data_IF_565037512222
#
_entry.id   IF_565037512222
#
_cell.length_a   1.000
_cell.length_b   1.000
_cell.length_c   1.000
_cell.angle_alpha   90.00
_cell.angle_beta   90.00
_cell.angle_gamma   90.00
#
_symmetry.space_group_name_H-M   'P 1'
#
loop_
_entity.id
_entity.type
_entity.pdbx_description
1 polymer ?
#
# COMPACT_ATOMS: atom_id res chain seq x y z
N UNK A 1 23.46 -2.28 70.63
CA UNK A 1 22.16 -2.33 69.60
C UNK A 1 22.65 -1.49 68.37
N UNK A 2 23.21 -1.67 67.20
CA UNK A 2 23.71 -1.36 66.08
C UNK A 2 22.89 -1.45 64.92
N UNK A 3 21.93 -1.14 64.64
CA UNK A 3 21.30 -0.82 63.42
C UNK A 3 21.84 -0.18 62.41
N UNK A 4 21.91 -1.09 61.19
CA UNK A 4 22.56 -0.86 59.88
C UNK A 4 21.04 -0.84 59.16
N UNK A 5 20.76 0.18 58.79
CA UNK A 5 19.56 0.15 57.70
C UNK A 5 19.97 0.61 56.28
N UNK A 6 19.76 -0.48 55.52
CA UNK A 6 20.55 -1.22 54.11
C UNK A 6 19.23 -0.18 53.10
N UNK A 7 19.23 0.87 52.66
CA UNK A 7 18.48 2.04 51.54
C UNK A 7 19.09 1.18 50.27
N UNK A 8 18.53 -0.21 49.89
CA UNK A 8 18.34 -0.45 48.47
C UNK A 8 17.86 0.41 47.80
N UNK A 9 18.70 1.68 46.96
CA UNK A 9 17.70 2.18 45.77
C UNK A 9 17.67 1.59 44.79
N UNK A 10 16.14 1.43 44.45
CA UNK A 10 15.56 0.58 43.19
C UNK A 10 15.90 1.49 41.77
N UNK A 11 16.76 1.48 41.63
CA UNK A 11 16.80 2.43 39.72
C UNK A 11 15.85 1.89 38.98
N UNK A 12 14.87 2.50 38.97
CA UNK A 12 14.50 2.16 37.69
C UNK A 12 14.56 2.78 36.61
N UNK A 13 15.62 1.59 36.18
CA UNK A 13 16.01 2.05 34.22
C UNK A 13 14.89 1.69 33.31
N UNK A 14 14.07 3.37 33.41
CA UNK A 14 12.92 3.35 32.49
C UNK A 14 13.55 3.38 31.25
N UNK A 15 13.92 2.41 29.89
CA UNK A 15 14.23 1.95 29.16
C UNK A 15 13.48 2.86 27.76
N UNK A 16 13.43 3.99 27.94
CA UNK A 16 13.17 5.16 27.20
C UNK A 16 13.70 4.69 25.83
N UNK A 17 12.68 3.90 25.39
CA UNK A 17 12.75 3.77 23.56
C UNK A 17 12.52 5.11 23.08
N UNK A 18 13.21 6.33 23.35
CA UNK A 18 13.30 7.18 21.88
C UNK A 18 13.27 6.36 20.66
N UNK A 19 11.85 6.13 20.24
CA UNK A 19 11.68 5.80 18.83
C UNK A 19 12.18 7.08 17.60
N UNK A 20 13.06 6.20 16.80
CA UNK A 20 13.36 7.61 15.78
C UNK A 20 12.36 8.35 15.54
N UNK A 21 12.14 9.78 15.57
CA UNK A 21 11.41 10.70 15.45
C UNK A 21 11.30 10.55 13.56
N UNK A 22 9.79 10.50 13.34
CA UNK A 22 9.50 10.09 12.12
C UNK A 22 9.26 11.43 11.38
N UNK A 23 9.99 12.11 11.46
CA UNK A 23 10.30 13.58 11.10
C UNK A 23 11.38 14.10 11.00
N UNK A 24 12.53 13.89 11.58
CA UNK A 24 13.53 14.24 12.33
C UNK A 24 14.71 14.20 10.33
N UNK A 25 15.74 15.13 9.99
CA UNK A 25 17.04 14.65 9.54
C UNK A 25 17.18 13.30 9.19
N UNK A 26 17.03 12.12 10.38
CA UNK A 26 17.41 11.06 10.32
C UNK A 26 16.07 9.93 10.02
N UNK A 27 15.00 10.32 10.12
CA UNK A 27 13.89 9.68 10.09
C UNK A 27 13.06 9.46 8.85
N UNK A 28 12.11 8.91 9.31
CA UNK A 28 10.69 8.78 7.77
C UNK A 28 10.04 10.03 7.24
N UNK A 29 9.95 10.81 5.93
CA UNK A 29 9.27 11.69 5.36
C UNK A 29 7.71 11.17 5.56
N UNK A 30 6.91 12.18 5.68
CA UNK A 30 5.72 12.45 6.01
C UNK A 30 4.99 12.21 4.33
N UNK A 31 4.13 11.40 3.83
CA UNK A 31 3.48 11.55 2.60
C UNK A 31 3.25 13.09 2.32
N UNK A 32 3.83 13.59 1.42
CA UNK A 32 3.92 14.48 0.48
C UNK A 32 2.31 14.91 0.35
N UNK A 33 1.66 15.81 -0.05
CA UNK A 33 0.02 16.34 0.44
C UNK A 33 -0.62 15.81 0.85
N UNK A 34 -0.45 14.75 1.70
CA UNK A 34 -1.68 14.34 2.12
C UNK A 34 -1.17 14.27 3.89
N UNK A 35 0.01 14.62 4.32
CA UNK A 35 0.62 14.07 5.75
C UNK A 35 1.40 15.43 6.30
N UNK A 36 1.05 16.20 7.85
CA UNK A 36 2.18 16.74 7.98
C UNK A 36 2.57 15.98 9.17
N UNK A 37 4.24 16.41 9.76
CA UNK A 37 4.79 16.57 10.80
C UNK A 37 4.14 17.30 11.77
N UNK A 38 3.54 16.44 12.96
CA UNK A 38 3.14 17.10 14.56
C UNK A 38 3.40 16.45 15.53
N UNK A 39 4.57 17.46 16.03
CA UNK A 39 5.55 16.63 17.07
C UNK A 39 6.35 15.50 16.81
N UNK A 40 6.91 15.43 15.71
CA UNK A 40 7.54 14.58 14.90
C UNK A 40 7.22 13.16 15.04
N UNK A 41 5.71 13.03 14.58
CA UNK A 41 5.00 12.41 13.73
C UNK A 41 4.47 13.06 12.57
N UNK A 42 4.19 11.57 11.66
CA UNK A 42 3.30 12.05 10.60
C UNK A 42 1.94 11.99 10.77
N UNK A 43 0.90 12.85 10.74
CA UNK A 43 -0.43 13.22 11.06
C UNK A 43 -1.24 13.54 9.63
N UNK A 44 -1.87 12.80 9.30
CA UNK A 44 -2.63 12.69 7.81
C UNK A 44 -3.42 13.80 8.16
N UNK A 45 -3.53 14.63 7.23
CA UNK A 45 -4.34 16.55 6.64
C UNK A 45 -5.72 16.09 5.77
N UNK A 46 -6.54 16.50 6.73
CA UNK A 46 -7.61 16.55 5.66
C UNK A 46 -7.40 16.57 4.24
N UNK A 47 -8.36 16.35 3.64
CA UNK A 47 -9.94 15.38 3.64
C UNK A 47 -9.54 14.13 4.45
N UNK A 48 -7.90 13.58 4.11
CA UNK A 48 -8.08 12.28 4.83
C UNK A 48 -7.54 12.42 6.50
N UNK A 49 -8.19 11.67 7.21
CA UNK A 49 -8.99 11.46 8.85
C UNK A 49 -7.48 10.35 9.64
N UNK A 50 -7.39 9.22 8.59
CA UNK A 50 -6.87 7.98 9.14
C UNK A 50 -5.23 7.47 8.42
N UNK A 51 -4.50 6.61 8.70
CA UNK A 51 -3.80 6.13 8.36
C UNK A 51 -2.48 6.61 8.94
N UNK A 52 -1.65 5.54 8.19
CA UNK A 52 0.13 6.07 8.79
C UNK A 52 0.61 7.06 7.68
N UNK A 53 0.95 8.62 8.42
CA UNK A 53 1.34 9.21 7.67
C UNK A 53 2.95 9.57 6.92
N UNK A 54 3.47 8.30 7.33
CA UNK A 54 4.79 7.91 6.44
C UNK A 54 4.52 7.07 5.39
N UNK A 55 3.47 6.68 5.24
CA UNK A 55 2.81 5.85 4.14
C UNK A 55 2.23 6.17 3.48
N UNK A 56 0.93 6.43 4.13
CA UNK A 56 -0.62 6.57 3.14
C UNK A 56 -1.39 7.15 3.95
N UNK A 57 -2.19 8.06 3.51
CA UNK A 57 -3.58 8.96 4.31
C UNK A 57 -4.77 8.73 3.78
N UNK A 58 -5.62 8.26 4.21
CA UNK A 58 -7.49 7.68 4.01
C UNK A 58 -8.39 8.85 4.06
N UNK A 59 -9.31 8.65 3.23
CA UNK A 59 -11.00 8.91 3.59
C UNK A 59 -11.46 8.77 4.78
N UNK A 60 -12.28 8.96 5.26
CA UNK A 60 -13.29 8.19 6.17
C UNK A 60 -14.04 6.84 5.78
N UNK A 61 -14.59 7.06 4.57
CA UNK A 61 -14.96 6.51 3.66
C UNK A 61 -14.12 5.05 3.19
N UNK A 62 -13.29 4.92 3.80
CA UNK A 62 -12.23 3.95 2.70
C UNK A 62 -11.78 2.85 4.00
N UNK A 63 -11.64 1.86 3.47
CA UNK A 63 -11.34 0.77 4.13
C UNK A 63 -9.57 0.61 3.36
N UNK A 64 -8.74 -0.36 3.94
CA UNK A 64 -7.95 -0.73 3.55
C UNK A 64 -7.09 -2.23 4.31
N UNK A 65 -6.53 -2.92 3.57
CA UNK A 65 -6.03 -4.18 3.95
C UNK A 65 -4.18 -3.56 3.31
N UNK A 66 -3.44 -4.32 4.27
CA UNK A 66 -1.79 -3.10 3.60
C UNK A 66 -0.80 -4.75 4.34
N UNK A 67 0.34 -4.75 3.36
CA UNK A 67 1.59 -5.60 3.75
C UNK A 67 2.83 -3.99 4.41
N UNK A 68 2.98 -4.47 5.55
CA UNK A 68 3.46 -3.35 5.95
C UNK A 68 5.32 -4.26 6.56
N UNK A 69 6.48 -3.56 6.16
CA UNK A 69 8.02 -4.49 6.63
C UNK A 69 8.05 -5.65 6.37
N UNK A 70 9.14 -6.29 7.55
CA UNK A 70 9.52 -7.44 7.72
C UNK A 70 8.14 -7.68 7.77
N UNK A 71 6.97 -9.19 6.34
CA UNK A 71 5.71 -8.70 6.35
C UNK A 71 4.72 -9.10 7.50
N UNK A 72 4.13 -7.96 7.72
CA UNK A 72 3.05 -7.54 8.57
C UNK A 72 1.99 -7.98 7.97
N UNK A 73 0.70 -8.33 7.68
CA UNK A 73 -0.33 -8.21 7.16
C UNK A 73 -1.52 -7.49 8.17
N UNK A 74 -1.84 -6.79 7.57
CA UNK A 74 -3.40 -5.98 8.33
C UNK A 74 -4.82 -6.37 6.84
N UNK A 75 -5.35 -6.64 7.53
CA UNK A 75 -6.97 -7.17 7.06
C UNK A 75 -7.80 -5.88 7.41
N UNK A 76 -8.68 -6.05 6.05
CA UNK A 76 -9.84 -4.38 6.48
C UNK A 76 -10.19 -4.29 7.83
N UNK A 77 -10.41 -5.53 8.45
CA UNK A 77 -11.03 -4.91 9.84
C UNK A 77 -9.29 -4.77 10.93
N UNK A 78 -8.27 -4.21 10.93
CA UNK A 78 -7.22 -3.62 11.48
C UNK A 78 -6.65 -4.71 12.29
N UNK A 79 -6.60 -6.75 11.56
CA UNK A 79 -6.34 -7.38 12.43
C UNK A 79 -4.58 -7.35 11.90
N UNK A 80 -3.92 -8.00 12.80
CA UNK A 80 -2.52 -8.00 12.42
C UNK A 80 -1.95 -9.66 12.37
N UNK A 81 -1.58 -9.85 11.21
CA UNK A 81 -1.38 -11.14 11.12
C UNK A 81 0.49 -11.23 10.70
N UNK A 82 1.17 -11.88 11.15
CA UNK A 82 2.40 -12.06 11.12
C UNK A 82 2.64 -12.89 9.83
N UNK A 83 3.40 -12.76 8.71
CA UNK A 83 2.86 -13.24 7.55
C UNK A 83 4.76 -13.73 6.58
N UNK A 84 5.73 -14.82 7.12
CA UNK A 84 6.71 -14.96 7.22
C UNK A 84 6.68 -15.42 5.69
N UNK A 85 6.05 -15.89 5.16
CA UNK A 85 6.30 -16.75 3.83
C UNK A 85 6.71 -16.23 3.06
N UNK A 86 7.54 -16.60 1.94
CA UNK A 86 8.38 -16.02 0.78
C UNK A 86 7.38 -16.56 -0.29
N UNK A 87 6.38 -16.72 -0.53
CA UNK A 87 5.59 -16.62 -1.40
C UNK A 87 4.76 -15.91 -2.17
N UNK A 88 4.29 -15.95 -3.21
CA UNK A 88 2.84 -15.27 -3.80
C UNK A 88 1.69 -15.30 -3.18
N UNK A 89 1.25 -14.39 -2.56
CA UNK A 89 -0.06 -14.57 -1.63
C UNK A 89 -1.42 -13.72 -2.13
N UNK A 90 -2.79 -13.94 -1.75
CA UNK A 90 -3.75 -13.22 -2.35
C UNK A 90 -3.97 -12.13 -1.27
N UNK A 91 -3.99 -10.57 -1.49
CA UNK A 91 -4.17 -10.61 -0.41
C UNK A 91 -5.27 -9.57 -0.56
N UNK A 92 -6.27 -9.30 -1.52
CA UNK A 92 -7.13 -9.40 -1.38
C UNK A 92 -8.00 -9.98 -2.78
N UNK A 93 -9.09 -10.39 -2.48
CA UNK A 93 -10.28 -10.64 -3.91
C UNK A 93 -11.89 -10.16 -3.46
N UNK A 94 -12.23 -9.13 -4.14
CA UNK A 94 -13.26 -8.40 -3.96
C UNK A 94 -14.02 -8.35 -5.24
N UNK A 95 -15.13 -8.23 -5.27
CA UNK A 95 -16.74 -7.54 -6.12
C UNK A 95 -17.31 -6.06 -5.42
N UNK A 96 -17.12 -5.10 -6.57
CA UNK A 96 -17.99 -3.63 -6.38
C UNK A 96 -18.94 -3.62 -7.24
N UNK A 97 -20.00 -2.96 -7.16
CA UNK A 97 -20.51 -2.24 -8.30
C UNK A 97 -19.74 -1.54 -8.64
N UNK A 98 -20.36 -0.96 -9.45
CA UNK A 98 -19.34 -0.10 -11.01
C UNK A 98 -20.61 1.20 -11.03
N UNK A 99 -20.19 2.21 -10.60
CA UNK A 99 -20.78 3.50 -10.56
C UNK A 99 -20.51 4.04 -11.18
N UNK A 100 -21.57 5.32 -11.91
CA UNK A 100 -21.37 6.27 -12.97
C UNK A 100 -21.31 7.65 -12.43
N UNK A 101 -21.25 8.77 -12.93
CA UNK A 101 -21.07 10.17 -11.71
C UNK A 101 -22.34 10.38 -11.12
N UNK A 102 -23.63 9.83 -11.57
CA UNK A 102 -24.81 10.04 -11.02
C UNK A 102 -25.42 8.97 -10.15
N UNK A 103 -24.53 8.36 -9.84
CA UNK A 103 -24.54 6.96 -8.46
C UNK A 103 -25.05 5.88 -9.09
N UNK A 104 -25.69 6.44 -10.51
CA UNK A 104 -26.36 5.02 -11.18
C UNK A 104 -25.88 3.87 -10.86
N UNK A 105 -25.80 2.44 -10.71
CA UNK A 105 -25.15 1.22 -10.95
C UNK A 105 -24.94 0.81 -12.37
N UNK A 106 -24.04 0.75 -12.96
CA UNK A 106 -24.11 0.67 -14.54
C UNK A 106 -23.05 -0.46 -14.77
N UNK A 107 -22.76 -1.60 -13.55
CA UNK A 107 -22.05 -2.83 -13.96
C UNK A 107 -21.63 -3.50 -12.38
N UNK A 108 -20.50 -3.87 -12.83
CA UNK A 108 -19.74 -4.66 -11.62
C UNK A 108 -17.93 -4.65 -12.50
N UNK A 109 -17.11 -4.32 -10.60
CA UNK A 109 -15.50 -4.40 -10.84
C UNK A 109 -15.29 -5.63 -9.89
N UNK A 110 -14.87 -6.67 -10.91
CA UNK A 110 -13.81 -7.75 -9.39
C UNK A 110 -12.52 -7.65 -9.73
N UNK A 111 -12.15 -7.36 -8.75
CA UNK A 111 -10.41 -7.61 -9.08
C UNK A 111 -9.62 -8.60 -7.91
N UNK A 112 -8.91 -8.93 -8.41
CA UNK A 112 -7.66 -9.86 -7.35
C UNK A 112 -6.57 -9.30 -7.44
N UNK A 113 -5.73 -9.05 -6.49
CA UNK A 113 -4.73 -8.67 -6.26
C UNK A 113 -3.45 -9.82 -5.29
N UNK A 114 -2.31 -9.93 -5.48
CA UNK A 114 -1.47 -10.72 -5.19
C UNK A 114 -0.36 -10.50 -5.14
N UNK A 115 0.28 -10.49 -3.35
CA UNK A 115 1.33 -9.83 -3.74
C UNK A 115 2.58 -11.00 -3.06
N UNK A 116 3.72 -10.58 -3.69
CA UNK A 116 4.73 -11.39 -3.28
C UNK A 116 6.18 -10.79 -2.96
N UNK A 117 6.75 -11.61 -2.24
CA UNK A 117 7.90 -11.53 -1.76
C UNK A 117 9.33 -11.86 -2.71
N UNK A 118 10.76 -10.83 -2.14
CA UNK A 118 11.72 -11.31 -2.99
C UNK A 118 12.52 -11.78 -1.45
N UNK A 119 13.84 -12.29 -1.64
CA UNK A 119 14.70 -12.35 -0.07
C UNK A 119 16.30 -11.76 -0.66
N UNK A 120 16.33 -11.32 0.33
CA UNK A 120 17.67 -10.37 0.01
C UNK A 120 18.46 -10.88 1.28
N UNK A 121 19.68 -11.12 1.39
CA UNK A 121 20.51 -11.09 2.50
C UNK A 121 20.33 -11.91 3.96
N UNK A 122 19.13 -13.31 3.26
CA UNK A 122 18.52 -13.87 4.37
C UNK A 122 16.99 -13.38 4.78
N UNK A 123 16.52 -12.29 4.59
CA UNK A 123 15.44 -11.51 4.99
C UNK A 123 14.54 -11.68 4.10
N UNK A 124 13.32 -11.65 3.98
CA UNK A 124 11.77 -11.30 3.12
C UNK A 124 11.62 -10.44 3.32
N UNK A 125 11.09 -9.81 2.07
CA UNK A 125 10.58 -8.54 1.88
C UNK A 125 9.34 -8.06 0.55
N UNK A 126 8.68 -7.45 1.00
CA UNK A 126 7.56 -6.76 -0.46
C UNK A 126 8.00 -6.63 -1.45
N UNK A 127 7.99 -7.71 -2.64
CA UNK A 127 8.97 -7.28 -3.98
C UNK A 127 8.05 -6.58 -5.09
N UNK A 128 6.67 -6.88 -5.19
CA UNK A 128 5.91 -6.38 -5.90
C UNK A 128 4.28 -6.98 -5.58
N UNK A 129 3.67 -6.83 -6.64
CA UNK A 129 1.90 -7.17 -6.59
C UNK A 129 1.69 -7.27 -7.88
N UNK A 130 0.54 -8.20 -7.99
CA UNK A 130 -0.30 -8.70 -9.57
C UNK A 130 -1.17 -8.52 -9.17
N UNK A 131 -1.96 -7.67 -10.53
CA UNK A 131 -3.56 -7.55 -10.51
C UNK A 131 -4.27 -7.91 -11.45
N UNK A 132 -5.29 -8.96 -11.06
CA UNK A 132 -6.17 -8.83 -12.22
C UNK A 132 -7.28 -8.12 -12.15
N UNK A 133 -8.34 -7.46 -12.71
CA UNK A 133 -9.14 -6.47 -12.39
C UNK A 133 -10.16 -6.74 -13.71
N UNK A 134 -11.53 -7.01 -13.86
CA UNK A 134 -12.46 -6.99 -14.70
C UNK A 134 -13.80 -6.22 -14.35
N UNK A 135 -13.96 -5.24 -14.95
CA UNK A 135 -15.26 -4.33 -15.55
C UNK A 135 -15.94 -4.85 -16.20
N UNK A 136 -17.29 -4.96 -15.72
CA UNK A 136 -18.63 -5.75 -16.54
C UNK A 136 -19.46 -4.61 -16.61
N UNK A 137 -20.08 -4.36 -17.53
CA UNK A 137 -21.43 -3.57 -18.22
C UNK A 137 -22.55 -3.91 -17.96
N UNK A 138 -23.64 -3.61 -17.74
CA UNK A 138 -24.97 -4.18 -17.84
C UNK A 138 -24.95 -4.56 -19.23
N UNK A 139 -24.43 -3.69 -20.10
CA UNK A 139 -25.00 -3.67 -21.49
C UNK A 139 -24.45 -4.78 -22.26
N UNK A 140 -23.47 -5.53 -21.27
CA UNK A 140 -22.56 -7.15 -21.44
C UNK A 140 -21.04 -6.51 -22.03
N UNK A 141 -20.87 -5.51 -22.64
CA UNK A 141 -19.38 -5.27 -22.36
C UNK A 141 -18.68 -5.59 -21.24
N UNK A 142 -17.37 -5.76 -21.85
CA UNK A 142 -16.27 -6.42 -20.77
C UNK A 142 -14.88 -5.85 -20.71
N UNK A 143 -14.58 -5.38 -19.88
CA UNK A 143 -13.16 -4.96 -20.12
C UNK A 143 -12.56 -5.65 -18.82
N UNK A 144 -11.09 -6.45 -19.72
CA UNK A 144 -9.92 -6.96 -18.56
C UNK A 144 -8.80 -6.75 -18.70
N UNK A 145 -8.03 -6.68 -17.69
CA UNK A 145 -6.80 -6.51 -17.46
C UNK A 145 -5.93 -7.30 -16.16
N UNK A 146 -4.71 -7.88 -16.69
CA UNK A 146 -3.47 -8.26 -15.68
C UNK A 146 -2.44 -7.68 -15.75
N UNK A 147 -2.11 -7.32 -14.47
CA UNK A 147 -0.74 -7.07 -14.72
C UNK A 147 0.06 -7.45 -13.46
N UNK A 148 1.57 -7.06 -13.65
CA UNK A 148 3.12 -7.58 -12.07
C UNK A 148 3.64 -6.25 -12.48
N UNK A 149 3.40 -5.79 -11.26
CA UNK A 149 4.25 -4.50 -11.00
C UNK A 149 5.27 -4.66 -9.53
N UNK A 150 6.25 -4.32 -9.82
CA UNK A 150 7.35 -4.34 -9.20
C UNK A 150 8.41 -3.31 -9.39
N UNK A 151 9.16 -3.43 -7.76
CA UNK A 151 10.26 -2.18 -7.60
C UNK A 151 11.86 -2.81 -6.84
N UNK A 152 12.70 -1.85 -7.04
CA UNK A 152 13.70 -2.15 -6.04
C UNK A 152 14.32 -0.45 -5.88
N UNK A 153 14.22 -0.40 -4.68
CA UNK A 153 15.49 0.70 -4.48
C UNK A 153 16.36 0.66 -3.82
N UNK A 154 17.34 1.71 -4.13
CA UNK A 154 18.80 1.41 -3.68
C UNK A 154 19.47 2.56 -3.31
N UNK A 155 20.12 2.93 -2.31
CA UNK A 155 20.16 4.29 -1.81
C UNK A 155 19.35 5.48 -1.66
N UNK A 156 17.98 5.21 -2.12
CA UNK A 156 16.50 6.45 -1.89
C UNK A 156 16.60 6.42 -3.41
N UNK A 157 16.93 5.78 -4.27
CA UNK A 157 16.80 5.58 -5.58
C UNK A 157 15.85 4.60 -5.85
N UNK A 158 14.59 4.78 -6.18
CA UNK A 158 13.19 4.36 -6.16
C UNK A 158 13.21 3.30 -8.04
N UNK A 159 13.06 2.49 -8.06
CA UNK A 159 12.83 2.17 -9.54
C UNK A 159 11.72 0.93 -9.74
N UNK A 160 10.61 1.34 -10.76
CA UNK A 160 9.65 0.29 -11.02
C UNK A 160 10.12 0.20 -11.73
N UNK A 161 9.06 -1.26 -12.07
CA UNK A 161 8.76 -2.01 -13.53
C UNK A 161 7.41 -2.16 -13.82
N UNK A 162 6.63 -2.40 -14.53
CA UNK A 162 4.97 -2.93 -14.57
C UNK A 162 5.08 -3.55 -16.24
N UNK A 163 4.73 -4.67 -16.12
CA UNK A 163 4.14 -5.25 -17.12
C UNK A 163 2.12 -5.83 -17.49
N UNK A 164 2.01 -5.73 -18.22
CA UNK A 164 0.26 -5.73 -18.65
C UNK A 164 0.27 -6.63 -19.57
N UNK A 165 -1.50 -6.50 -19.52
CA UNK A 165 -2.03 -7.46 -20.75
C UNK A 165 -3.24 -7.09 -20.44
N UNK A 166 -3.82 -6.60 -21.61
CA UNK A 166 -5.01 -5.96 -21.51
C UNK A 166 -6.21 -7.51 -22.18
N UNK A 167 -7.23 -6.93 -22.45
CA UNK A 167 -8.13 -8.45 -22.61
C UNK A 167 -8.46 -9.53 -21.61
N UNK A 168 -7.35 -9.70 -20.82
CA UNK A 168 -7.34 -11.10 -19.95
C UNK A 168 -7.18 -10.87 -18.32
N UNK A 169 -8.04 -11.51 -17.78
CA UNK A 169 -8.45 -11.50 -16.28
C UNK A 169 -7.87 -12.90 -15.90
N UNK A 170 -6.69 -12.66 -15.49
CA UNK A 170 -5.53 -13.79 -15.27
C UNK A 170 -4.40 -13.49 -13.96
N UNK A 171 -4.75 -14.21 -12.64
CA UNK A 171 -3.95 -13.17 -11.86
C UNK A 171 -2.61 -14.17 -12.10
N UNK A 172 -2.46 -14.99 -13.16
CA UNK A 172 -0.66 -15.79 -12.98
C UNK A 172 0.05 -15.09 -14.11
N UNK A 173 -0.73 -14.13 -15.09
CA UNK A 173 -0.37 -14.28 -16.54
C UNK A 173 -1.00 -14.53 -17.63
N UNK A 174 -0.58 -14.06 -18.57
CA UNK A 174 1.15 -13.24 -19.22
C UNK A 174 0.80 -12.03 -18.64
N UNK A 175 2.55 -11.74 -18.43
CA UNK A 175 2.91 -10.50 -17.94
C UNK A 175 3.25 -9.81 -19.53
N UNK A 176 3.31 -9.45 -20.42
CA UNK A 176 2.83 -8.77 -21.62
C UNK A 176 3.74 -7.09 -21.42
N UNK A 177 3.76 -6.51 -22.40
CA UNK A 177 4.36 -5.15 -22.29
C UNK A 177 3.23 -4.37 -22.75
N UNK A 178 1.62 -4.72 -22.55
CA UNK A 178 0.78 -3.84 -22.57
C UNK A 178 0.55 -2.69 -21.61
N UNK A 179 0.46 -1.51 -21.70
CA UNK A 179 0.31 -0.01 -20.76
C UNK A 179 -0.96 -0.54 -20.48
N UNK A 180 -1.05 -0.79 -19.00
CA UNK A 180 -2.34 -0.47 -18.08
C UNK A 180 -3.21 0.72 -18.29
N UNK A 181 -3.57 0.73 -19.04
CA UNK A 181 -4.57 1.47 -19.14
C UNK A 181 -6.00 1.59 -19.62
N UNK A 182 -6.83 2.34 -19.31
CA UNK A 182 -8.32 2.23 -19.59
C UNK A 182 -9.42 3.46 -18.99
N UNK A 183 -9.99 3.99 -20.37
CA UNK A 183 -10.75 5.38 -20.06
C UNK A 183 -12.00 4.90 -20.74
N UNK A 184 -12.82 5.29 -19.97
CA UNK A 184 -14.54 5.55 -20.87
C UNK A 184 -14.85 6.86 -19.51
N UNK A 185 -14.67 8.04 -20.79
CA UNK A 185 -15.02 9.37 -20.52
C UNK A 185 -15.96 9.62 -19.87
N UNK A 186 -17.48 8.77 -21.25
CA UNK A 186 -19.03 9.12 -20.82
C UNK A 186 -19.55 8.43 -19.50
N UNK A 187 -18.96 7.77 -18.73
CA UNK A 187 -19.23 6.73 -17.30
C UNK A 187 -18.42 7.70 -16.41
N UNK A 188 -16.69 8.48 -16.86
CA UNK A 188 -15.74 9.20 -16.02
C UNK A 188 -15.00 7.72 -15.36
N UNK A 189 -15.16 6.44 -16.42
CA UNK A 189 -14.28 5.81 -15.66
C UNK A 189 -12.58 5.46 -16.03
N UNK A 190 -11.64 5.03 -15.34
CA UNK A 190 -10.36 5.13 -15.68
C UNK A 190 -9.60 4.33 -14.78
N UNK A 191 -8.88 3.50 -15.32
CA UNK A 191 -7.71 2.41 -15.05
C UNK A 191 -6.65 3.18 -15.04
N UNK A 192 -5.49 3.48 -14.32
CA UNK A 192 -4.12 3.92 -14.61
C UNK A 192 -3.29 3.42 -13.53
N UNK A 193 -1.78 3.13 -13.83
CA UNK A 193 -0.79 2.94 -13.28
C UNK A 193 0.49 3.79 -13.42
N UNK A 194 0.45 4.63 -12.26
CA UNK A 194 1.68 5.83 -12.25
C UNK A 194 2.41 6.20 -11.01
N UNK A 195 3.45 6.27 -11.27
CA UNK A 195 4.54 6.70 -10.19
C UNK A 195 4.58 8.52 -9.45
N UNK A 196 3.92 8.06 -8.16
CA UNK A 196 3.83 9.67 -7.19
C UNK A 196 5.40 9.34 -6.97
N UNK A 197 6.38 10.16 -7.83
CA UNK A 197 7.89 10.46 -7.48
C UNK A 197 7.85 11.43 -5.97
N UNK A 198 7.26 12.21 -5.69
CA UNK A 198 7.18 13.28 -4.02
C UNK A 198 7.12 11.90 -2.70
N UNK A 199 6.56 11.01 -3.54
CA UNK A 199 6.44 10.06 -1.89
C UNK A 199 6.86 7.97 -2.66
N UNK A 200 7.46 7.97 -3.51
CA UNK A 200 8.16 7.32 -3.85
C UNK A 200 7.17 6.02 -4.18
N UNK A 201 6.14 6.20 -4.34
CA UNK A 201 5.18 5.43 -4.53
C UNK A 201 5.01 4.81 -6.08
N UNK A 202 4.58 3.49 -6.42
CA UNK A 202 3.86 3.47 -7.39
C UNK A 202 2.77 2.85 -7.17
N UNK A 203 1.39 3.63 -7.68
CA UNK A 203 -0.07 3.74 -7.77
C UNK A 203 -0.57 3.34 -8.99
N UNK A 204 -1.99 1.71 -8.24
CA UNK A 204 -2.81 1.53 -9.50
C UNK A 204 -4.01 2.03 -8.72
N UNK A 205 -4.73 2.18 -9.59
CA UNK A 205 -6.05 2.93 -9.43
C UNK A 205 -7.11 3.10 -10.63
N UNK A 206 -8.13 1.92 -9.91
CA UNK A 206 -9.32 2.02 -10.67
C UNK A 206 -11.03 3.07 -10.53
N UNK A 207 -10.68 4.03 -10.50
CA UNK A 207 -11.32 5.19 -9.53
C UNK A 207 -12.94 4.91 -9.44
N UNK A 208 -13.35 4.82 -10.60
CA UNK A 208 -15.07 4.50 -10.33
C UNK A 208 -15.28 2.93 -9.48
N UNK A 209 -14.18 2.34 -9.78
CA UNK A 209 -14.23 0.77 -9.04
C UNK A 209 -13.76 0.92 -7.25
N UNK A 210 -13.30 2.48 -6.76
CA UNK A 210 -13.20 2.76 -5.88
C UNK A 210 -12.07 1.89 -5.00
N UNK A 211 -11.57 1.70 -6.00
CA UNK A 211 -9.62 1.05 -5.90
C UNK A 211 -8.60 1.47 -5.73
N UNK A 212 -7.73 1.63 -5.17
CA UNK A 212 -5.96 1.59 -5.12
C UNK A 212 -5.27 1.08 -4.21
N UNK A 213 -4.61 0.59 -4.90
CA UNK A 213 -3.52 -0.12 -4.35
C UNK A 213 -1.73 1.23 -4.67
N UNK A 214 -1.43 1.16 -3.82
CA UNK A 214 -0.24 1.79 -3.66
C UNK A 214 1.08 0.83 -2.93
N UNK A 215 2.19 0.88 -3.96
CA UNK A 215 3.54 0.31 -3.25
C UNK A 215 4.81 1.14 -3.17
N UNK A 216 5.14 0.53 -2.22
CA UNK A 216 6.90 1.12 -2.13
C UNK A 216 7.78 0.44 -1.75
N UNK A 217 8.67 -0.04 -2.78
CA UNK A 217 9.61 -1.20 -2.75
C UNK A 217 11.05 -1.04 -1.61
N UNK A 218 11.29 -2.09 -0.61
CA UNK A 218 12.62 -2.11 0.23
C UNK A 218 13.62 -1.24 -0.55
N UNK A 219 13.90 -0.58 0.24
CA UNK A 219 15.77 -0.09 -0.04
C UNK A 219 16.85 -1.34 0.40
N UNK A 220 17.18 -1.90 -0.64
CA UNK A 220 18.51 -3.17 -0.03
C UNK A 220 19.60 -2.44 0.45
N UNK A 221 19.59 -1.00 0.38
CA UNK A 221 20.87 -0.61 0.59
C UNK A 221 21.04 0.31 2.27
N UNK A 222 19.84 1.14 2.40
CA UNK A 222 19.30 1.92 3.37
C UNK A 222 18.74 1.30 4.24
N UNK A 223 18.26 -0.02 4.02
CA UNK A 223 17.32 -0.92 5.09
C UNK A 223 16.43 -0.12 5.68
N UNK A 224 16.71 -0.11 7.24
CA UNK A 224 15.70 0.56 8.20
C UNK A 224 15.59 1.94 8.00
N UNK A 225 17.06 2.75 7.61
CA UNK A 225 17.48 4.41 7.14
C UNK A 225 16.38 4.42 6.22
N UNK A 226 15.71 3.89 4.99
CA UNK A 226 15.16 4.17 4.37
C UNK A 226 13.92 5.17 4.78
N UNK A 227 13.86 6.06 3.78
CA UNK A 227 12.87 7.47 4.11
C UNK A 227 11.57 6.89 3.98
N UNK A 228 11.13 6.43 2.71
CA UNK A 228 9.95 6.34 2.32
C UNK A 228 9.19 4.69 3.58
N UNK A 229 8.03 4.47 4.25
CA UNK A 229 7.77 2.69 4.63
C UNK A 229 8.01 2.32 3.26
N UNK A 230 8.25 1.08 3.49
CA UNK A 230 8.36 0.03 2.54
C UNK A 230 6.55 -0.78 2.91
N UNK A 231 6.48 -1.21 1.80
CA UNK A 231 5.01 -2.23 1.91
C UNK A 231 3.65 -1.84 0.58
N UNK A 232 2.71 -2.26 0.78
CA UNK A 232 1.93 -2.17 -0.14
C UNK A 232 0.42 -1.97 0.75
N UNK A 233 -0.51 -1.15 0.19
CA UNK A 233 -1.77 -1.17 0.27
C UNK A 233 -2.49 -1.11 -0.39
N UNK A 234 -3.53 -1.81 -0.02
CA UNK A 234 -4.88 -1.89 -1.41
C UNK A 234 -5.91 -1.45 -0.74
N UNK A 235 -6.68 -0.20 -1.05
CA UNK A 235 -7.58 0.58 -0.31
C UNK A 235 -8.93 0.86 -1.40
N UNK A 236 -10.09 0.80 -0.74
CA UNK A 236 -11.03 0.59 -1.18
C UNK A 236 -12.05 1.64 -0.21
N UNK A 237 -12.46 2.25 -1.40
CA UNK A 237 -13.72 3.69 -1.00
C UNK A 237 -14.77 2.92 -1.32
N UNK A 238 -15.68 3.30 -0.03
CA UNK A 238 -16.86 2.21 -0.14
C UNK A 238 -17.95 3.53 -0.34
N UNK A 239 -17.72 4.57 -0.95
CA UNK A 239 -18.61 5.67 -1.41
C UNK A 239 -19.05 5.16 -2.93
N UNK A 240 -18.01 4.75 -3.38
CA UNK A 240 -18.26 4.16 -5.13
C UNK A 240 -18.98 2.80 -4.69
#
# INVERSE_FOLDING_TARGET
MNGTVLVVSLALLVNLTLGAEVCDSRGRSCVSSSAECVNAKCVCKAPNVWGDGAFNCYRQNTVVSQVLNDPDLYNYNNESIAFPYPCRYMLTHLIQELKDDDRNIIGSCEIMVHSFNAKYRGKFFLHGFDVALSIRYDNGQKVKMSSRHYGVAKNGAYSFKSRGTIGQFWQNGPWQTDDIYYEDAANGIKVEVYQDTDNNQLIYEAKKCGIRATFVPYDIKDRRAQVSLPGMSFAVNCAH
#
